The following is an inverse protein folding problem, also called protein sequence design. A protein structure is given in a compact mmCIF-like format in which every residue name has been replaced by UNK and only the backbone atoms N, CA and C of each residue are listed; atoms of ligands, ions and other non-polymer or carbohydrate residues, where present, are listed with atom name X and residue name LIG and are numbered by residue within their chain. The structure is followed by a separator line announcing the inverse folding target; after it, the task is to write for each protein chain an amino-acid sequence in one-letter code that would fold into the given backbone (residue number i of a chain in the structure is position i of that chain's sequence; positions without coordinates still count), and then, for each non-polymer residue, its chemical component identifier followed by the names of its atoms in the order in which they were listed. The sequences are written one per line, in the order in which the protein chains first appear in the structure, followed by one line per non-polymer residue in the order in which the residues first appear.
data_IF_934390920325
#
_entry.id   IF_934390920325
#
_cell.length_a   1.000
_cell.length_b   1.000
_cell.length_c   1.000
_cell.angle_alpha   90.00
_cell.angle_beta   90.00
_cell.angle_gamma   90.00
#
_symmetry.space_group_name_H-M   'P 1'
#
loop_
_entity.id
_entity.type
_entity.pdbx_description
1 polymer ?
#
# COMPACT_ATOMS: atom_id res chain seq x y z
N UNK A 1 21.70 26.54 -18.90
CA UNK A 1 20.28 26.74 -18.95
C UNK A 1 19.55 27.49 -17.95
N UNK A 2 19.06 28.58 -18.21
CA UNK A 2 18.56 29.55 -16.98
C UNK A 2 17.04 29.90 -16.71
N UNK A 3 16.06 29.10 -17.36
CA UNK A 3 14.86 29.65 -17.00
C UNK A 3 13.95 28.55 -16.94
N UNK A 4 13.57 28.54 -15.83
CA UNK A 4 12.73 27.55 -14.99
C UNK A 4 11.51 27.68 -15.55
N UNK A 5 10.70 26.88 -16.29
CA UNK A 5 9.52 27.28 -16.76
C UNK A 5 8.29 26.64 -15.32
N UNK A 6 8.78 25.64 -15.01
CA UNK A 6 7.50 25.13 -13.77
C UNK A 6 7.26 26.18 -12.54
N UNK A 7 8.04 27.47 -12.71
CA UNK A 7 7.84 28.26 -11.37
C UNK A 7 7.03 29.53 -12.31
N UNK A 8 7.24 29.69 -13.76
CA UNK A 8 7.02 30.92 -14.26
C UNK A 8 5.92 31.70 -13.70
N UNK A 9 6.48 33.24 -13.59
CA UNK A 9 5.46 33.79 -12.69
C UNK A 9 5.44 33.95 -11.66
N UNK A 10 6.34 33.49 -10.50
CA UNK A 10 6.28 33.95 -8.89
C UNK A 10 7.91 34.08 -8.73
N UNK A 11 8.38 35.12 -8.47
CA UNK A 11 9.63 35.78 -8.28
C UNK A 11 9.90 34.94 -7.08
N UNK A 12 8.88 35.57 -6.48
CA UNK A 12 9.80 35.40 -4.93
C UNK A 12 9.95 33.66 -4.35
N UNK A 13 8.85 32.66 -5.19
CA UNK A 13 9.08 31.34 -4.66
C UNK A 13 10.50 31.18 -6.01
N UNK A 14 10.60 31.15 -7.14
CA UNK A 14 11.99 31.15 -7.57
C UNK A 14 13.42 32.03 -7.00
N UNK A 15 13.28 32.96 -5.97
CA UNK A 15 14.39 33.52 -5.32
C UNK A 15 14.64 32.60 -4.45
N UNK A 16 13.48 32.26 -2.87
CA UNK A 16 13.46 31.47 -2.47
C UNK A 16 14.56 29.84 -2.84
N UNK A 17 14.32 29.45 -3.92
CA UNK A 17 14.79 27.95 -4.10
C UNK A 17 15.54 28.20 -4.34
N UNK A 18 16.36 29.17 -5.50
CA UNK A 18 17.72 29.79 -5.88
C UNK A 18 18.63 30.01 -4.62
N UNK A 19 18.27 30.73 -3.53
CA UNK A 19 18.74 30.80 -2.45
C UNK A 19 19.17 29.82 -1.26
N UNK A 20 17.94 29.02 -1.33
CA UNK A 20 18.36 27.79 -0.54
C UNK A 20 19.28 26.57 -1.57
N UNK A 21 19.26 26.84 -2.96
CA UNK A 21 20.12 25.64 -3.50
C UNK A 21 21.78 26.52 -2.89
N UNK A 22 22.16 27.72 -2.98
CA UNK A 22 23.18 28.48 -2.59
C UNK A 22 23.55 27.90 -1.07
N UNK A 23 22.19 27.88 0.04
CA UNK A 23 22.33 28.35 1.17
C UNK A 23 22.65 29.87 2.24
N UNK A 24 21.67 30.57 0.92
CA UNK A 24 21.98 32.03 1.50
C UNK A 24 20.77 32.37 2.05
N UNK A 25 19.38 32.09 3.08
CA UNK A 25 18.43 32.35 2.66
C UNK A 25 18.24 33.86 3.75
N UNK A 26 17.75 34.84 3.43
CA UNK A 26 17.49 35.99 4.14
C UNK A 26 16.27 35.78 5.27
N UNK A 27 16.26 36.49 6.51
CA UNK A 27 15.35 36.38 7.08
C UNK A 27 14.12 36.26 7.17
N UNK A 28 13.60 37.62 5.95
CA UNK A 28 12.11 37.62 5.63
C UNK A 28 11.81 36.26 4.36
N UNK A 29 12.41 35.48 3.87
CA UNK A 29 12.58 34.53 3.47
C UNK A 29 12.12 33.10 4.40
N UNK A 30 12.47 33.11 5.48
CA UNK A 30 12.55 32.40 6.92
C UNK A 30 11.11 32.57 7.53
N UNK A 31 10.62 33.90 7.30
CA UNK A 31 8.98 33.88 7.74
C UNK A 31 8.38 33.75 6.61
N UNK A 32 8.72 33.73 5.97
CA UNK A 32 7.52 33.12 4.57
C UNK A 32 7.43 31.65 4.52
N UNK A 33 8.70 31.08 4.62
CA UNK A 33 8.37 29.63 4.96
C UNK A 33 7.63 29.08 6.36
N UNK A 34 8.01 29.83 7.38
CA UNK A 34 7.43 29.55 8.59
C UNK A 34 5.80 29.71 8.37
N UNK A 35 5.23 30.61 7.61
CA UNK A 35 4.15 31.07 7.79
C UNK A 35 3.23 30.07 6.97
N UNK A 36 3.91 28.98 5.84
CA UNK A 36 3.44 27.76 5.14
C UNK A 36 3.36 26.47 5.86
N UNK A 37 4.14 26.96 7.06
CA UNK A 37 4.30 25.46 8.47
C UNK A 37 3.11 25.23 8.67
N UNK A 38 2.07 24.11 8.17
CA UNK A 38 1.13 23.70 8.92
C UNK A 38 0.84 22.70 9.93
N UNK A 39 0.60 22.85 11.55
CA UNK A 39 0.93 21.63 12.41
C UNK A 39 -0.28 20.50 11.85
N UNK A 40 0.74 19.61 11.72
CA UNK A 40 -0.19 18.01 11.64
C UNK A 40 -0.68 17.44 12.44
N UNK A 41 -1.88 17.77 13.27
CA UNK A 41 -2.16 16.71 14.01
C UNK A 41 -2.86 15.26 13.73
N UNK A 42 -1.87 14.18 13.71
CA UNK A 42 -2.25 12.82 13.73
C UNK A 42 -2.10 12.83 11.96
N UNK A 43 -1.62 11.06 11.59
CA UNK A 43 -1.44 10.77 10.98
C UNK A 43 -2.60 11.10 9.47
N UNK A 44 -2.00 12.14 8.36
CA UNK A 44 -3.30 12.65 7.57
C UNK A 44 -4.00 13.74 7.32
N UNK A 45 -3.58 14.66 8.65
CA UNK A 45 -4.01 15.78 8.55
C UNK A 45 -4.16 16.56 7.57
N UNK A 46 -3.17 16.74 6.96
CA UNK A 46 -3.14 17.60 5.85
C UNK A 46 -4.45 17.10 4.50
N UNK A 47 -5.14 16.37 4.40
CA UNK A 47 -5.93 15.76 3.81
C UNK A 47 -5.01 14.35 3.13
N UNK A 48 -5.01 14.20 1.76
CA UNK A 48 -4.42 12.81 0.88
C UNK A 48 -3.30 13.58 0.28
N UNK A 49 -2.74 14.57 0.51
CA UNK A 49 -1.07 15.06 -0.31
C UNK A 49 -0.09 14.45 0.18
N UNK A 50 0.61 14.77 -1.47
CA UNK A 50 1.85 13.96 -1.79
C UNK A 50 2.83 14.48 -0.73
N UNK A 51 3.61 13.28 0.72
CA UNK A 51 4.70 13.66 0.99
C UNK A 51 5.60 13.28 0.69
N UNK A 52 6.89 14.11 0.78
CA UNK A 52 8.29 13.63 0.49
C UNK A 52 9.01 14.02 1.65
N UNK A 53 9.59 12.32 1.85
CA UNK A 53 10.33 12.10 3.22
C UNK A 53 11.96 11.89 2.39
N UNK A 54 12.94 12.40 3.36
CA UNK A 54 14.30 11.83 3.61
C UNK A 54 14.73 10.29 2.51
N UNK A 55 14.12 9.28 3.33
CA UNK A 55 14.50 8.00 2.79
C UNK A 55 13.13 7.13 2.33
N UNK A 56 13.28 6.42 1.77
CA UNK A 56 12.75 5.14 1.37
C UNK A 56 11.59 4.53 2.41
N UNK A 57 12.75 4.19 3.50
CA UNK A 57 12.05 3.75 4.59
C UNK A 57 10.68 4.65 5.07
N UNK A 58 10.59 5.63 5.12
CA UNK A 58 10.04 6.55 5.80
C UNK A 58 8.62 6.24 4.59
N UNK A 59 9.19 6.57 3.43
CA UNK A 59 8.15 6.55 2.30
C UNK A 59 7.21 5.03 1.99
N UNK A 60 7.98 4.08 2.54
CA UNK A 60 7.35 2.54 2.76
C UNK A 60 6.30 2.69 4.17
N UNK A 61 6.70 2.58 4.69
CA UNK A 61 5.90 3.49 6.48
C UNK A 61 4.37 4.15 6.53
N UNK A 62 4.35 5.08 5.63
CA UNK A 62 3.55 6.34 5.63
C UNK A 62 2.95 5.41 4.28
N UNK A 63 3.16 5.03 2.87
CA UNK A 63 2.35 4.72 2.20
C UNK A 63 2.09 2.96 2.73
N UNK A 64 1.97 2.06 3.26
CA UNK A 64 1.73 1.35 4.25
C UNK A 64 0.41 1.65 5.15
N UNK A 65 0.70 2.65 6.21
CA UNK A 65 -0.29 3.45 7.03
C UNK A 65 -1.49 3.79 5.94
N UNK A 66 -0.80 4.42 4.88
CA UNK A 66 -2.57 4.88 4.28
C UNK A 66 -2.67 3.66 3.45
N UNK A 67 -2.08 2.71 3.23
CA UNK A 67 -2.66 1.88 2.46
C UNK A 67 -3.42 0.89 3.34
N UNK A 68 -3.11 0.68 4.77
CA UNK A 68 -3.97 0.32 5.60
C UNK A 68 -5.36 1.15 6.29
N UNK A 69 -5.16 2.05 5.97
CA UNK A 69 -6.20 2.95 6.24
C UNK A 69 -6.98 3.16 4.74
N UNK A 70 -7.03 2.24 3.95
CA UNK A 70 -7.72 1.83 2.83
C UNK A 70 -8.80 0.55 2.92
N UNK A 71 -7.95 -0.69 3.87
CA UNK A 71 -8.59 -1.69 4.39
C UNK A 71 -7.81 -2.20 3.26
N UNK A 72 -6.49 -2.17 2.96
CA UNK A 72 -5.61 -2.95 2.17
C UNK A 72 -4.51 -3.56 3.25
N UNK A 73 -4.43 -4.77 3.26
CA UNK A 73 -3.16 -5.35 3.98
C UNK A 73 -2.24 -6.03 3.06
N UNK A 74 -0.76 -5.85 2.66
CA UNK A 74 -0.01 -6.35 2.11
C UNK A 74 1.38 -6.91 2.08
N UNK A 75 2.20 -7.45 2.30
CA UNK A 75 3.33 -8.22 2.20
C UNK A 75 4.18 -7.79 1.47
N UNK A 76 5.66 -7.41 1.82
CA UNK A 76 6.59 -6.98 1.86
C UNK A 76 7.39 -7.83 -0.03
N UNK A 77 7.55 -7.00 -0.72
CA UNK A 77 7.71 -7.36 -2.46
C UNK A 77 6.43 -7.11 -3.41
N UNK A 78 5.24 -6.81 -3.03
CA UNK A 78 3.94 -7.44 -3.82
C UNK A 78 3.67 -5.50 -4.00
N UNK A 79 3.25 -4.88 -5.07
CA UNK A 79 2.54 -3.52 -5.18
C UNK A 79 1.07 -3.61 -4.46
N UNK A 80 1.05 -3.27 -3.32
CA UNK A 80 -0.29 -2.97 -2.79
C UNK A 80 -1.11 -1.98 -3.19
N UNK A 81 -2.66 -2.17 -3.79
CA UNK A 81 -3.03 -0.94 -4.44
C UNK A 81 -4.95 -1.22 -4.37
N UNK A 82 -5.58 -0.54 -4.59
CA UNK A 82 -6.89 -0.74 -4.60
C UNK A 82 -8.07 0.27 -5.10
N UNK A 83 -8.87 0.21 -5.19
CA UNK A 83 -9.62 1.84 -5.39
C UNK A 83 -9.66 2.85 -4.20
N UNK A 84 -9.46 3.75 -4.87
CA UNK A 84 -9.14 5.33 -3.81
C UNK A 84 -7.82 5.41 -3.91
N UNK A 85 -6.70 4.65 -3.92
CA UNK A 85 -5.26 4.74 -4.17
C UNK A 85 -4.45 5.69 -4.75
N UNK A 86 -3.97 6.33 -4.84
CA UNK A 86 -3.09 7.49 -5.05
C UNK A 86 -2.08 6.48 -5.76
N UNK A 87 -1.55 6.61 -7.00
CA UNK A 87 -0.53 6.20 -7.66
C UNK A 87 0.61 7.16 -8.40
N UNK A 88 1.74 6.68 -8.55
CA UNK A 88 2.87 7.60 -9.29
C UNK A 88 3.32 6.66 -10.99
N UNK A 89 3.01 7.05 -11.85
CA UNK A 89 3.56 6.05 -12.81
C UNK A 89 5.35 6.38 -12.67
N UNK A 90 5.73 4.72 -12.93
CA UNK A 90 7.59 4.49 -12.45
C UNK A 90 8.28 4.62 -14.16
N UNK A 91 7.09 4.59 -15.12
CA UNK A 91 7.73 4.40 -16.72
C UNK A 91 6.54 5.20 -17.29
N UNK A 92 6.96 5.23 -18.48
CA UNK A 92 6.94 6.11 -19.86
C UNK A 92 5.84 5.17 -20.45
N UNK A 93 4.67 5.45 -21.05
CA UNK A 93 3.72 4.54 -21.27
C UNK A 93 3.33 5.56 -22.95
N UNK A 94 2.98 6.25 -22.71
CA UNK A 94 2.14 6.78 -23.92
C UNK A 94 2.94 8.70 -23.63
N UNK A 95 3.22 9.11 -24.03
CA UNK A 95 4.00 10.59 -23.69
C UNK A 95 3.03 11.59 -24.46
N UNK A 96 2.19 11.27 -25.64
CA UNK A 96 1.41 12.00 -26.47
C UNK A 96 0.39 12.14 -25.50
N UNK A 97 -0.52 11.31 -24.51
CA UNK A 97 -1.05 11.25 -23.77
C UNK A 97 -1.05 11.71 -22.24
N UNK A 98 0.21 12.07 -22.05
CA UNK A 98 0.58 12.75 -20.63
C UNK A 98 1.09 11.32 -20.00
N UNK A 99 1.21 10.06 -19.95
CA UNK A 99 1.34 9.08 -19.15
C UNK A 99 2.64 9.11 -19.28
N UNK A 100 3.49 9.34 -18.74
CA UNK A 100 4.90 9.53 -18.40
C UNK A 100 5.31 9.35 -17.17
N UNK A 101 6.52 9.23 -16.56
CA UNK A 101 7.14 9.12 -15.27
C UNK A 101 6.68 10.17 -14.54
N UNK A 102 6.38 10.10 -13.41
CA UNK A 102 5.50 10.97 -12.84
C UNK A 102 4.76 11.32 -12.85
N UNK A 103 4.12 10.88 -13.97
CA UNK A 103 2.22 11.61 -14.00
C UNK A 103 1.75 10.12 -12.74
N UNK A 104 0.40 11.48 -12.14
CA UNK A 104 -0.18 11.15 -10.76
C UNK A 104 -1.75 10.75 -11.34
N UNK A 105 -2.26 9.87 -10.62
CA UNK A 105 -3.63 9.80 -10.14
C UNK A 105 -3.98 8.87 -9.78
N UNK A 106 -5.44 8.90 -9.99
CA UNK A 106 -6.43 7.81 -8.45
C UNK A 106 -6.63 6.68 -8.82
N UNK A 107 -6.76 5.58 -8.35
CA UNK A 107 -7.67 4.28 -8.85
C UNK A 107 -9.06 4.07 -8.77
N UNK A 108 -9.69 4.45 -9.84
CA UNK A 108 -10.84 4.25 -10.08
C UNK A 108 -11.36 2.64 -9.67
N UNK A 109 -10.94 2.02 -11.11
CA UNK A 109 -11.44 0.81 -10.63
C UNK A 109 -10.19 -0.52 -11.29
N UNK A 110 -10.23 -1.66 -11.09
CA UNK A 110 -9.46 -2.64 -11.32
C UNK A 110 -10.12 -3.56 -11.92
N UNK A 111 -9.51 -4.16 -13.31
CA UNK A 111 -10.15 -4.97 -14.13
C UNK A 111 -9.01 -6.44 -13.85
N UNK A 112 -9.12 -7.20 -14.46
CA UNK A 112 -8.43 -8.59 -14.39
C UNK A 112 -8.83 -9.57 -15.32
N UNK A 113 -8.71 -9.10 -16.44
CA UNK A 113 -9.29 -9.66 -17.88
C UNK A 113 -8.94 -11.29 -17.85
N UNK A 114 -7.80 -11.96 -16.66
CA UNK A 114 -6.99 -12.97 -17.09
C UNK A 114 -7.70 -14.21 -16.03
N UNK A 115 -7.94 -13.50 -14.53
CA UNK A 115 -8.33 -14.35 -13.66
C UNK A 115 -9.51 -14.12 -13.03
N UNK A 116 -10.84 -13.96 -13.25
CA UNK A 116 -11.98 -13.96 -12.63
C UNK A 116 -12.66 -15.28 -11.83
N UNK A 117 -11.53 -16.62 -11.90
CA UNK A 117 -11.87 -17.96 -11.76
C UNK A 117 -11.21 -17.91 -10.17
N UNK A 118 -10.15 -17.62 -9.99
CA UNK A 118 -9.50 -17.11 -8.90
C UNK A 118 -9.83 -16.45 -7.76
N UNK A 119 -10.34 -15.51 -7.98
CA UNK A 119 -10.93 -14.54 -6.87
C UNK A 119 -11.90 -14.81 -6.07
N UNK A 120 -12.79 -15.96 -6.73
CA UNK A 120 -14.19 -16.55 -5.55
C UNK A 120 -13.80 -17.33 -4.75
N UNK A 121 -12.53 -18.11 -4.59
CA UNK A 121 -12.52 -19.32 -3.42
C UNK A 121 -12.07 -18.62 -1.97
N UNK A 122 -13.05 -18.29 -1.06
CA UNK A 122 -12.59 -18.24 0.05
C UNK A 122 -12.22 -19.71 0.64
N UNK A 123 -11.09 -19.64 0.63
CA UNK A 123 -10.37 -20.72 1.78
C UNK A 123 -9.22 -22.16 1.35
N UNK A 124 -8.36 -21.76 -0.11
CA UNK A 124 -7.41 -22.79 -0.43
C UNK A 124 -6.10 -22.57 1.17
N UNK A 125 -5.98 -21.21 1.34
CA UNK A 125 -4.66 -21.25 1.79
C UNK A 125 -4.20 -22.13 3.35
N UNK A 126 -5.59 -22.35 3.88
CA UNK A 126 -5.31 -23.33 5.33
C UNK A 126 -5.33 -25.38 5.66
N UNK A 127 -4.54 -25.37 4.51
CA UNK A 127 -4.49 -26.69 3.96
C UNK A 127 -3.12 -27.38 3.22
N UNK A 128 -1.82 -27.10 3.69
CA UNK A 128 -0.81 -27.60 3.69
C UNK A 128 -0.12 -27.92 4.45
N UNK A 129 -0.92 -27.85 5.72
CA UNK A 129 -0.09 -28.95 6.78
C UNK A 129 -1.03 -30.36 7.64
N UNK A 130 -0.80 -31.41 6.72
CA UNK A 130 -0.86 -32.29 7.53
C UNK A 130 -1.45 -33.29 6.06
N UNK A 131 -0.13 -34.14 5.81
CA UNK A 131 -0.43 -35.23 4.88
C UNK A 131 0.90 -35.90 4.44
N UNK A 132 1.28 -36.60 5.10
CA UNK A 132 2.34 -37.49 4.54
C UNK A 132 2.66 -38.98 6.11
N UNK A 133 1.62 -39.97 5.17
CA UNK A 133 1.76 -41.42 5.74
C UNK A 133 1.31 -41.94 5.15
N UNK A 134 1.73 -42.92 3.72
CA UNK A 134 1.10 -43.85 2.67
C UNK A 134 0.55 -44.91 3.76
N UNK A 135 -0.14 -46.01 2.62
CA UNK A 135 -0.97 -46.83 2.85
C UNK A 135 -0.18 -48.25 3.84
N UNK A 136 -1.53 -48.84 4.69
CA UNK A 136 -0.75 -50.17 5.39
C UNK A 136 -2.38 -51.07 5.28
N UNK A 137 -2.35 -52.06 4.50
CA UNK A 137 -3.29 -53.14 4.52
C UNK A 137 -4.90 -53.01 4.82
N UNK A 138 -5.14 -54.10 4.38
CA UNK A 138 -6.54 -54.61 4.67
C UNK A 138 -6.41 -55.86 5.53
N UNK A 139 -7.07 -55.86 6.88
CA UNK A 139 -7.72 -57.56 7.27
C UNK A 139 -9.36 -57.23 7.71
N UNK A 140 -10.09 -58.12 7.36
CA UNK A 140 -10.94 -59.16 7.96
C UNK A 140 -11.95 -58.81 9.05
N UNK A 141 -13.14 -58.91 8.63
CA UNK A 141 -14.59 -58.92 9.24
C UNK A 141 -14.41 -59.20 10.62
N UNK A 142 -15.39 -59.17 11.39
CA UNK A 142 -16.31 -60.06 11.93
C UNK A 142 -17.60 -59.27 12.67
N UNK A 143 -18.84 -59.86 12.95
CA UNK A 143 -19.69 -59.36 13.13
C UNK A 143 -20.19 -59.10 14.72
N UNK A 144 -21.27 -58.28 14.79
CA UNK A 144 -22.51 -58.68 15.94
C UNK A 144 -22.67 -57.80 17.34
N UNK A 145 -23.54 -57.43 17.31
CA UNK A 145 -24.46 -57.16 18.80
C UNK A 145 -23.82 -57.05 20.00
N UNK A 146 -24.22 -55.76 20.46
CA UNK A 146 -25.09 -55.70 21.38
C UNK A 146 -25.31 -54.60 22.23
N UNK A 147 -27.02 -54.24 22.49
CA UNK A 147 -27.21 -53.46 23.02
C UNK A 147 -26.70 -52.62 25.05
N UNK A 148 -26.87 -51.40 25.15
CA UNK A 148 -27.51 -51.07 26.44
C UNK A 148 -26.10 -50.36 27.73
N UNK A 149 -26.76 -49.62 28.13
CA UNK A 149 -26.54 -49.15 29.21
C UNK A 149 -25.35 -49.26 30.42
N UNK A 150 -24.42 -48.22 30.82
CA UNK A 150 -24.59 -47.43 32.32
C UNK A 150 -24.32 -46.09 32.18
N UNK A 151 -24.94 -45.67 32.62
CA UNK A 151 -24.65 -44.45 34.02
C UNK A 151 -23.55 -44.65 34.66
N UNK A 152 -22.47 -43.72 35.32
CA UNK A 152 -22.23 -43.29 36.50
C UNK A 152 -21.48 -42.29 36.45
N UNK A 153 -21.45 -41.22 37.66
CA UNK A 153 -21.56 -40.10 37.97
C UNK A 153 -20.23 -39.60 39.24
N UNK A 154 -19.54 -38.95 38.62
CA UNK A 154 -18.57 -38.10 39.94
C UNK A 154 -16.68 -39.23 39.87
N UNK A 155 -15.95 -37.91 40.11
CA UNK A 155 -15.82 -37.35 40.86
C UNK A 155 -14.90 -36.48 39.99
#
# INVERSE_FOLDING_TARGET
MTKNMRQAGDNTFVDILNNIRVGELTMDQLEILDSRRIPLEGPFADGEAVRIFPTTKQVDANNSAMTKKLGKSGILGTLTIGIGSRVMLRRNINVNHGLVNGAMGIIRRIEWPSLRREQLEPDVHQRRSEGRAGPLKEQTRNESHNSSMHQFSRI
#
